data_IF_591284987154
#
_entry.id   IF_591284987154
#
_cell.length_a   1.000
_cell.length_b   1.000
_cell.length_c   1.000
_cell.angle_alpha   90.00
_cell.angle_beta   90.00
_cell.angle_gamma   90.00
#
_symmetry.space_group_name_H-M   'P 1'
#
loop_
_entity.id
_entity.type
_entity.pdbx_description
1 polymer ?
#
# COMPACT_ATOMS: atom_id res chain seq x y z
N UNK A 1 -30.25 10.74 1.36
CA UNK A 1 -30.55 12.07 1.50
C UNK A 1 -32.38 12.28 1.60
N UNK A 2 -33.34 12.77 1.13
CA UNK A 2 -34.50 12.71 0.52
C UNK A 2 -35.57 11.75 1.12
N UNK A 3 -35.16 10.42 0.82
CA UNK A 3 -35.66 8.89 1.57
C UNK A 3 -35.42 8.77 3.34
N UNK A 4 -34.41 9.23 3.69
CA UNK A 4 -33.76 8.76 4.89
C UNK A 4 -34.46 10.51 5.69
N UNK A 5 -34.61 11.37 5.15
CA UNK A 5 -35.44 12.65 5.70
C UNK A 5 -36.41 12.26 5.98
N UNK A 6 -37.11 11.12 4.83
CA UNK A 6 -38.65 11.06 5.02
C UNK A 6 -39.01 9.58 5.77
N UNK A 7 -38.09 9.15 6.52
CA UNK A 7 -38.17 7.65 7.48
C UNK A 7 -37.99 6.39 6.91
N UNK A 8 -37.81 6.69 5.21
CA UNK A 8 -37.35 5.27 4.13
C UNK A 8 -35.63 4.74 4.97
N UNK A 9 -35.30 4.14 5.39
CA UNK A 9 -33.86 3.90 5.44
C UNK A 9 -33.41 3.18 3.87
N UNK A 10 -32.27 3.98 3.64
CA UNK A 10 -31.91 3.35 2.47
C UNK A 10 -30.80 2.81 2.47
N UNK A 11 -29.61 2.54 3.21
CA UNK A 11 -28.48 1.65 3.70
C UNK A 11 -28.69 0.72 4.76
N UNK A 12 -28.73 -0.45 4.44
CA UNK A 12 -28.70 -1.97 4.71
C UNK A 12 -28.05 -2.13 5.77
N UNK A 13 -28.27 -2.44 7.11
CA UNK A 13 -27.39 -3.05 8.44
C UNK A 13 -26.89 -3.99 7.38
N UNK A 14 -25.26 -3.38 7.10
CA UNK A 14 -24.12 -4.96 6.86
C UNK A 14 -24.05 -5.93 8.36
N UNK A 15 -24.62 -7.10 8.28
CA UNK A 15 -24.17 -7.99 9.56
C UNK A 15 -22.77 -8.26 8.71
N UNK A 16 -22.69 -8.63 8.16
CA UNK A 16 -21.06 -8.64 7.64
C UNK A 16 -20.19 -7.65 6.25
N UNK A 17 -18.89 -8.06 6.61
CA UNK A 17 -17.80 -6.90 6.66
C UNK A 17 -18.20 -7.01 4.65
N UNK A 18 -18.08 -5.68 3.98
CA UNK A 18 -18.58 -6.13 2.47
C UNK A 18 -16.76 -6.18 2.04
N UNK A 19 -16.29 -6.90 1.22
CA UNK A 19 -15.49 -7.44 0.25
C UNK A 19 -14.23 -5.75 -0.01
N UNK A 20 -13.29 -6.05 0.40
CA UNK A 20 -12.39 -4.57 0.36
C UNK A 20 -12.67 -4.66 -1.38
N UNK A 21 -12.94 -2.98 -1.58
CA UNK A 21 -12.70 -2.43 -3.18
C UNK A 21 -11.44 -1.73 -3.24
N UNK A 22 -10.52 -1.66 -2.46
CA UNK A 22 -9.43 -1.08 -2.19
C UNK A 22 -8.67 -1.55 -0.71
N UNK A 23 -7.64 -1.49 -1.05
CA UNK A 23 -6.42 -1.46 0.17
C UNK A 23 -5.50 -0.34 0.17
N UNK A 24 -5.34 0.34 1.00
CA UNK A 24 -4.45 1.42 0.75
C UNK A 24 -3.64 1.48 2.07
N UNK A 25 -2.21 1.86 1.56
CA UNK A 25 -1.53 2.31 2.89
C UNK A 25 -0.31 3.22 2.84
N UNK A 26 -0.54 4.04 3.48
CA UNK A 26 0.06 5.39 3.57
C UNK A 26 -0.12 6.38 5.00
N UNK A 27 0.34 7.78 4.58
CA UNK A 27 -0.38 8.78 5.64
C UNK A 27 0.38 9.31 5.66
N UNK A 28 1.18 10.63 6.99
CA UNK A 28 2.37 11.83 6.90
C UNK A 28 3.48 11.04 6.71
N UNK A 29 4.55 11.59 6.29
CA UNK A 29 5.74 11.18 5.95
C UNK A 29 6.66 11.66 7.07
N UNK A 30 5.76 12.51 8.48
CA UNK A 30 6.58 13.27 9.15
C UNK A 30 6.88 14.32 9.09
N UNK A 31 8.39 14.50 8.94
CA UNK A 31 8.95 16.18 8.70
C UNK A 31 8.50 16.02 6.73
N UNK A 32 7.57 17.37 6.19
CA UNK A 32 7.74 17.26 5.13
C UNK A 32 8.87 17.74 4.33
N UNK A 33 8.70 16.77 2.75
CA UNK A 33 10.45 16.76 2.69
C UNK A 33 10.40 16.95 1.02
N UNK A 34 11.60 17.32 0.70
CA UNK A 34 11.74 17.31 -0.44
C UNK A 34 13.23 16.55 -1.37
N UNK A 35 13.73 15.93 0.00
CA UNK A 35 14.68 14.50 -0.35
C UNK A 35 14.78 13.70 -1.33
N UNK A 36 14.47 13.04 -2.18
CA UNK A 36 14.50 12.23 -3.48
C UNK A 36 14.18 10.89 -2.40
N UNK A 37 15.52 11.11 -1.73
CA UNK A 37 15.94 9.17 -1.21
C UNK A 37 14.89 9.05 -0.28
N UNK A 38 15.02 10.49 0.82
CA UNK A 38 13.45 10.13 1.45
C UNK A 38 12.28 9.66 1.43
N UNK A 39 11.77 10.33 0.11
CA UNK A 39 10.63 10.37 0.12
C UNK A 39 10.54 8.84 -0.83
N UNK A 40 11.63 8.40 -1.36
CA UNK A 40 11.46 6.92 -2.32
C UNK A 40 11.67 5.69 -1.14
N UNK A 41 11.75 5.89 0.22
CA UNK A 41 12.28 5.25 1.26
C UNK A 41 11.05 5.18 1.88
N UNK A 42 9.77 6.28 1.96
CA UNK A 42 8.33 5.90 2.62
C UNK A 42 7.84 5.40 1.63
N UNK A 43 8.09 5.42 0.11
CA UNK A 43 7.02 4.42 -0.90
C UNK A 43 7.25 2.88 -0.96
N UNK A 44 8.34 2.92 -0.63
CA UNK A 44 9.37 1.17 -0.47
C UNK A 44 8.45 0.73 0.99
N UNK A 45 8.28 1.44 2.46
CA UNK A 45 8.09 1.43 3.48
C UNK A 45 6.68 1.03 3.31
N UNK A 46 5.56 2.36 2.62
CA UNK A 46 4.11 1.77 2.19
C UNK A 46 3.77 0.46 1.56
N UNK A 47 4.86 0.28 0.47
CA UNK A 47 4.35 -0.45 -0.36
C UNK A 47 4.85 -2.17 0.41
N UNK A 48 5.57 -1.96 1.24
CA UNK A 48 5.68 -3.36 2.23
C UNK A 48 4.69 -3.65 3.28
N UNK A 49 4.18 -2.71 3.18
CA UNK A 49 2.99 -2.69 4.34
C UNK A 49 1.62 -2.74 3.66
N UNK A 50 1.43 -2.30 2.09
CA UNK A 50 0.25 -2.50 1.39
C UNK A 50 0.85 -4.39 0.97
N UNK A 51 1.53 -4.55 0.96
CA UNK A 51 1.96 -6.13 0.42
C UNK A 51 1.28 -7.29 1.62
N UNK A 52 1.90 -6.50 2.92
CA UNK A 52 0.91 -7.15 4.03
C UNK A 52 -0.15 -7.39 4.34
N UNK A 53 -0.96 -6.26 3.57
CA UNK A 53 -2.26 -6.24 3.92
C UNK A 53 -3.06 -7.22 2.99
N UNK A 54 -2.76 -6.68 1.86
CA UNK A 54 -2.48 -8.13 0.60
C UNK A 54 -2.95 -9.72 1.17
N UNK A 55 -1.36 -9.51 1.45
CA UNK A 55 -1.73 -11.34 2.26
C UNK A 55 -2.54 -11.54 3.24
N UNK A 56 -2.88 -10.40 4.39
CA UNK A 56 -3.89 -10.64 5.60
C UNK A 56 -4.86 -10.91 5.01
N UNK A 57 -5.56 -10.47 3.89
CA UNK A 57 -6.49 -10.33 3.59
C UNK A 57 -7.14 -11.50 2.06
N UNK A 58 -5.62 -12.19 1.69
CA UNK A 58 -5.55 -13.34 0.51
C UNK A 58 -6.07 -12.64 -0.39
N UNK A 59 -6.10 -11.33 -0.86
CA UNK A 59 -6.19 -10.96 -1.96
C UNK A 59 -4.72 -10.25 -2.92
N UNK A 60 -5.13 -10.20 -4.33
CA UNK A 60 -4.27 -9.38 -4.80
C UNK A 60 -4.70 -8.57 -5.93
N UNK A 61 -3.98 -7.43 -6.80
CA UNK A 61 -4.17 -6.18 -7.15
C UNK A 61 -3.90 -6.26 -8.49
N UNK A 62 -4.59 -5.80 -9.50
CA UNK A 62 -4.38 -5.36 -10.70
C UNK A 62 -3.89 -3.85 -10.87
N UNK A 63 -4.16 -3.03 -9.94
CA UNK A 63 -4.13 -1.94 -10.15
C UNK A 63 -3.17 -0.93 -9.01
N UNK A 64 -2.28 -0.24 -9.07
CA UNK A 64 -1.29 0.29 -8.41
C UNK A 64 -1.95 1.83 -8.23
N UNK A 65 -2.38 2.60 -7.25
CA UNK A 65 -2.32 3.79 -7.40
C UNK A 65 -1.24 4.29 -6.35
N UNK A 66 -0.58 5.22 -6.75
CA UNK A 66 0.63 6.40 -6.10
C UNK A 66 -0.16 7.91 -5.84
N UNK A 67 -0.37 8.20 -4.27
CA UNK A 67 -0.73 9.75 -4.40
C UNK A 67 -0.04 10.38 -3.38
N UNK A 68 0.52 11.49 -3.97
CA UNK A 68 1.57 12.44 -3.26
C UNK A 68 0.52 13.80 -2.91
N UNK A 69 0.71 14.31 -1.50
CA UNK A 69 -0.07 15.68 -0.98
C UNK A 69 1.22 16.68 -0.12
N UNK A 70 1.09 17.60 -1.15
CA UNK A 70 2.52 18.04 -0.97
C UNK A 70 2.03 19.50 -0.18
N UNK A 71 2.95 20.48 0.75
CA UNK A 71 2.57 21.07 1.59
C UNK A 71 2.32 22.61 0.66
N UNK A 72 3.16 22.41 -0.71
CA UNK A 72 3.25 23.68 -1.43
C UNK A 72 2.65 23.33 -2.38
N UNK A 73 2.74 22.81 -3.20
CA UNK A 73 1.45 22.19 -4.78
C UNK A 73 0.32 21.56 -4.33
N UNK A 74 -0.45 21.18 -4.97
CA UNK A 74 -1.98 20.33 -5.06
C UNK A 74 -1.22 19.41 -5.05
N UNK A 75 -2.25 18.20 -4.63
CA UNK A 75 -2.38 16.71 -4.79
C UNK A 75 -2.10 16.45 -5.93
N UNK A 76 -1.03 15.49 -6.17
CA UNK A 76 -1.23 14.57 -7.38
C UNK A 76 -1.40 13.33 -7.17
N UNK A 77 -1.90 12.58 -8.41
CA UNK A 77 -2.17 10.92 -8.03
C UNK A 77 -1.68 10.41 -9.22
N UNK A 78 -0.70 9.09 -9.25
CA UNK A 78 -0.74 8.55 -10.58
C UNK A 78 -1.11 6.90 -10.91
N UNK A 79 -1.52 6.36 -11.26
CA UNK A 79 -2.06 5.04 -11.39
C UNK A 79 -1.63 4.23 -12.22
N UNK A 80 -1.48 3.05 -12.67
CA UNK A 80 -0.90 2.05 -13.13
C UNK A 80 -1.77 0.50 -13.25
N UNK A 81 -1.99 0.15 -14.59
CA UNK A 81 -2.42 -1.24 -14.23
C UNK A 81 -0.98 -2.06 -14.43
N UNK A 82 -1.36 -3.28 -13.74
CA UNK A 82 -0.17 -4.38 -13.78
C UNK A 82 -0.36 -5.49 -15.02
N UNK A 83 0.68 -5.96 -15.37
CA UNK A 83 0.63 -7.08 -16.02
C UNK A 83 -0.37 -8.30 -16.16
N UNK A 84 -0.53 -8.03 -14.88
CA UNK A 84 -0.93 -9.85 -13.98
C UNK A 84 -1.65 -9.44 -12.39
N UNK A 85 -2.30 -10.13 -12.07
CA UNK A 85 -2.61 -10.01 -10.57
C UNK A 85 -1.58 -10.18 -9.95
N UNK A 86 -1.02 -9.49 -8.83
CA UNK A 86 -0.53 -9.74 -8.13
C UNK A 86 -0.39 -8.90 -6.83
N UNK A 87 0.50 -9.33 -5.52
CA UNK A 87 1.16 -9.02 -4.59
C UNK A 87 2.29 -9.35 -3.70
N UNK A 88 3.30 -9.22 -5.23
CA UNK A 88 4.54 -9.26 -4.68
C UNK A 88 5.38 -8.28 -4.76
N UNK A 89 5.94 -8.12 -3.70
CA UNK A 89 6.53 -6.88 -2.86
C UNK A 89 7.68 -6.07 -4.24
N UNK A 90 8.74 -7.11 -4.78
CA UNK A 90 9.41 -6.42 -5.97
C UNK A 90 8.41 -5.96 -7.06
N UNK A 91 7.34 -6.41 -7.73
CA UNK A 91 6.59 -6.27 -8.59
C UNK A 91 5.73 -4.52 -8.67
N UNK A 92 5.57 -4.41 -7.03
CA UNK A 92 4.55 -3.28 -6.37
C UNK A 92 5.53 -2.07 -6.47
N UNK A 93 6.87 -2.50 -5.79
CA UNK A 93 7.76 -1.39 -5.68
C UNK A 93 8.32 -1.27 -7.24
N UNK A 94 8.52 -1.90 -8.11
CA UNK A 94 9.23 -1.48 -9.07
C UNK A 94 8.10 0.01 -9.65
N UNK A 95 6.70 -0.39 -9.26
CA UNK A 95 5.56 0.16 -10.15
C UNK A 95 5.52 1.29 -9.21
N UNK A 96 5.82 1.20 -7.98
CA UNK A 96 5.26 2.68 -7.10
C UNK A 96 6.87 3.37 -7.36
N UNK A 97 7.96 3.05 -7.24
CA UNK A 97 8.83 3.88 -7.69
C UNK A 97 9.30 4.28 -9.33
N UNK A 98 8.80 3.76 -9.85
CA UNK A 98 8.44 4.31 -11.85
C UNK A 98 7.37 5.25 -11.35
N UNK A 99 6.29 5.12 -10.81
CA UNK A 99 5.38 6.49 -10.65
C UNK A 99 5.41 7.74 -9.86
N UNK A 100 6.71 7.73 -8.79
CA UNK A 100 6.95 8.98 -8.06
C UNK A 100 7.56 10.03 -8.61
N UNK A 101 8.42 10.01 -9.86
CA UNK A 101 8.50 11.22 -10.66
C UNK A 101 7.53 11.58 -11.01
N UNK A 102 6.08 10.90 -11.46
CA UNK A 102 5.66 11.43 -12.40
C UNK A 102 4.48 12.12 -11.47
N UNK A 103 4.03 11.26 -10.11
CA UNK A 103 3.62 11.77 -9.33
C UNK A 103 3.89 13.30 -8.57
N UNK A 104 5.20 13.21 -8.68
CA UNK A 104 6.04 14.33 -7.99
C UNK A 104 5.97 15.54 -9.09
N UNK A 105 4.97 16.38 -9.31
CA UNK A 105 4.95 17.49 -10.08
C UNK A 105 4.55 18.48 -8.91
N UNK A 106 5.21 19.68 -8.73
CA UNK A 106 6.55 20.16 -9.46
C UNK A 106 7.62 19.32 -8.84
N UNK A 107 9.16 19.09 -8.85
CA UNK A 107 9.82 18.38 -8.43
C UNK A 107 10.25 18.85 -7.49
N UNK A 108 10.36 20.45 -7.50
CA UNK A 108 10.23 21.29 -5.95
C UNK A 108 9.61 21.17 -4.72
N UNK A 109 8.33 20.31 -4.63
CA UNK A 109 7.01 20.58 -4.36
C UNK A 109 7.90 19.71 -2.63
N UNK A 110 7.00 20.20 -1.31
CA UNK A 110 7.49 19.51 -0.38
C UNK A 110 6.40 18.17 -0.26
N UNK A 111 6.80 16.95 -0.16
CA UNK A 111 5.61 15.89 0.59
C UNK A 111 5.58 15.74 1.68
N UNK A 112 4.42 15.94 2.01
CA UNK A 112 3.76 15.83 3.44
C UNK A 112 3.31 14.52 3.72
N UNK A 113 2.32 14.42 2.49
CA UNK A 113 1.74 13.30 2.78
C UNK A 113 1.59 12.00 1.79
N UNK A 114 1.78 10.68 1.77
CA UNK A 114 1.81 10.06 0.39
C UNK A 114 0.73 8.46 0.70
N UNK A 115 0.21 8.25 -0.27
CA UNK A 115 -0.61 6.70 -0.01
C UNK A 115 -0.61 6.06 -1.23
N UNK A 116 -0.22 4.98 -0.85
CA UNK A 116 0.15 3.76 -2.17
C UNK A 116 -0.90 2.86 -1.85
N UNK A 117 -2.30 2.82 -2.77
CA UNK A 117 -3.44 1.84 -3.38
C UNK A 117 -3.54 0.80 -4.00
N UNK A 118 -3.74 -0.53 -3.73
CA UNK A 118 -4.30 -1.67 -4.43
C UNK A 118 -5.55 -1.43 -5.34
N UNK A 119 -5.75 -1.43 -6.13
CA UNK A 119 -6.75 -1.51 -6.37
C UNK A 119 -7.58 -2.33 -7.17
N UNK A 120 -8.64 -2.70 -7.79
CA UNK A 120 -9.12 -3.73 -8.94
C UNK A 120 -8.75 -5.26 -8.20
N UNK A 121 -9.11 -5.95 -6.79
CA UNK A 121 -8.69 -6.29 -5.83
C UNK A 121 -9.75 -7.76 -6.51
N UNK A 122 -8.76 -9.21 -6.18
CA UNK A 122 -9.05 -10.07 -6.77
C UNK A 122 -8.97 -11.25 -5.42
N UNK A 123 -9.68 -12.22 -4.93
CA UNK A 123 -8.82 -13.85 -4.25
C UNK A 123 -7.46 -14.14 -4.87
N UNK A 124 -6.61 -14.36 -3.87
CA UNK A 124 -5.56 -14.72 -4.59
C UNK A 124 -5.55 -16.29 -5.01
N UNK A 125 -6.63 -17.21 -4.64
CA UNK A 125 -6.72 -18.38 -5.01
C UNK A 125 -7.20 -18.37 -6.64
N UNK A 126 -7.64 -17.37 -7.06
CA UNK A 126 -8.44 -17.02 -8.60
C UNK A 126 -7.75 -16.48 -9.63
N UNK A 127 -6.12 -16.02 -8.95
CA UNK A 127 -5.60 -15.17 -10.07
C UNK A 127 -5.40 -15.71 -11.41
N UNK A 128 -5.10 -15.05 -12.35
CA UNK A 128 -4.88 -15.04 -13.68
C UNK A 128 -3.36 -14.72 -13.81
N UNK A 129 -2.51 -15.92 -13.43
CA UNK A 129 -1.34 -15.41 -13.99
C UNK A 129 -0.68 -14.81 -15.38
N UNK A 130 0.07 -14.41 -15.43
CA UNK A 130 -0.01 -13.30 -16.92
C UNK A 130 1.05 -14.72 -17.80
N UNK A 131 1.05 -14.75 -19.09
CA UNK A 131 2.06 -15.33 -19.74
C UNK A 131 3.16 -15.03 -19.75
N UNK A 132 3.69 -14.15 -19.14
CA UNK A 132 4.83 -13.12 -19.20
C UNK A 132 5.46 -13.20 -18.06
N UNK A 133 4.36 -14.16 -17.18
CA UNK A 133 4.89 -14.29 -15.36
C UNK A 133 6.19 -15.20 -15.08
N UNK A 134 7.17 -15.19 -15.40
CA UNK A 134 7.89 -16.47 -15.42
C UNK A 134 8.32 -16.60 -13.31
N UNK A 135 8.22 -18.02 -13.03
CA UNK A 135 8.45 -18.60 -11.86
C UNK A 135 9.38 -17.88 -11.51
N UNK A 136 9.63 -17.13 -9.87
CA UNK A 136 10.42 -17.07 -9.45
C UNK A 136 10.94 -17.56 -7.80
N UNK A 137 10.77 -19.03 -7.59
CA UNK A 137 10.71 -20.10 -6.55
C UNK A 137 12.25 -19.08 -5.69
N UNK A 138 13.29 -18.53 -6.13
CA UNK A 138 14.12 -18.36 -5.03
C UNK A 138 13.24 -16.80 -4.55
N UNK A 139 13.21 -16.22 -4.98
CA UNK A 139 11.75 -15.04 -4.52
C UNK A 139 10.90 -15.43 -3.63
N UNK A 140 9.65 -16.38 -4.05
CA UNK A 140 8.99 -16.56 -3.04
C UNK A 140 9.05 -17.49 -2.30
N UNK A 141 10.08 -18.15 -2.30
CA UNK A 141 10.39 -18.31 -0.81
C UNK A 141 11.44 -17.69 0.20
N UNK A 142 11.76 -16.23 -0.52
CA UNK A 142 12.60 -15.39 0.39
C UNK A 142 11.03 -14.46 0.77
N UNK A 143 10.02 -14.53 0.55
CA UNK A 143 9.21 -13.11 0.79
C UNK A 143 7.97 -14.52 1.76
N UNK A 144 8.29 -15.76 1.48
CA UNK A 144 7.42 -16.43 2.80
C UNK A 144 8.22 -16.72 3.81
N UNK A 145 9.64 -17.07 3.78
CA UNK A 145 10.62 -16.65 4.70
C UNK A 145 10.39 -15.12 5.73
N UNK A 146 10.36 -14.57 5.07
CA UNK A 146 10.09 -12.98 5.71
C UNK A 146 8.77 -13.18 5.99
N UNK A 147 7.54 -13.16 5.87
CA UNK A 147 6.48 -13.69 6.33
C UNK A 147 6.31 -14.19 7.45
N UNK A 148 6.69 -15.53 7.93
CA UNK A 148 6.92 -16.25 8.69
C UNK A 148 8.09 -16.14 9.98
N UNK A 149 8.73 -15.12 9.44
CA UNK A 149 9.83 -14.80 11.06
C UNK A 149 8.93 -12.97 11.21
N UNK A 150 8.33 -12.27 10.61
CA UNK A 150 7.59 -11.78 10.97
C UNK A 150 6.14 -11.69 11.71
N UNK A 151 5.60 -12.84 10.99
CA UNK A 151 4.94 -13.55 12.15
C UNK A 151 4.65 -13.62 13.73
N UNK A 152 6.15 -14.35 13.38
CA UNK A 152 6.75 -15.10 14.32
C UNK A 152 7.54 -14.07 15.78
N UNK A 153 8.25 -12.83 15.27
CA UNK A 153 8.82 -12.13 15.70
C UNK A 153 8.71 -10.98 15.80
N UNK A 154 7.30 -10.78 15.49
CA UNK A 154 6.56 -9.40 15.47
C UNK A 154 6.50 -8.97 13.81
N UNK A 155 5.60 -8.20 13.35
CA UNK A 155 5.16 -6.97 12.12
C UNK A 155 6.60 -6.51 11.90
N UNK A 156 6.66 -6.79 11.15
CA UNK A 156 8.32 -5.67 10.39
C UNK A 156 9.31 -5.69 10.95
N UNK A 157 9.77 -7.03 11.60
CA UNK A 157 10.96 -6.89 12.56
C UNK A 157 11.93 -7.37 11.41
N UNK A 158 11.36 -8.21 10.12
CA UNK A 158 12.50 -8.53 9.21
C UNK A 158 11.88 -7.42 8.15
N UNK A 159 12.70 -6.37 7.38
CA UNK A 159 12.40 -5.46 6.10
C UNK A 159 13.06 -5.94 4.79
N UNK A 160 12.87 -5.21 4.07
CA UNK A 160 13.73 -5.35 2.87
C UNK A 160 15.11 -3.93 2.66
N UNK A 161 15.91 -4.83 2.62
CA UNK A 161 17.09 -4.20 2.64
C UNK A 161 17.26 -2.73 1.54
N UNK A 162 15.90 -2.42 0.98
CA UNK A 162 15.99 -1.85 -0.74
C UNK A 162 15.86 -0.32 0.10
N UNK A 163 15.92 0.09 1.67
CA UNK A 163 15.22 1.06 2.15
C UNK A 163 16.77 1.95 3.08
N UNK A 164 18.19 0.60 3.28
CA UNK A 164 19.15 1.25 4.08
C UNK A 164 19.54 2.79 3.10
N UNK A 165 20.55 3.77 3.72
CA UNK A 165 20.67 3.65 5.23
C UNK A 165 19.78 5.10 5.78
N UNK A 166 17.93 4.84 5.38
CA UNK A 166 17.40 5.75 6.36
C UNK A 166 16.81 5.49 7.53
N UNK A 167 17.32 5.14 8.47
CA UNK A 167 17.13 4.59 9.34
C UNK A 167 15.82 5.21 10.47
N UNK A 168 15.77 6.38 9.85
CA UNK A 168 14.72 7.75 10.85
C UNK A 168 12.99 7.42 10.18
N UNK A 169 13.23 6.51 8.91
CA UNK A 169 12.35 5.75 8.27
C UNK A 169 11.44 5.12 8.97
N UNK A 170 12.20 4.11 9.72
CA UNK A 170 12.01 2.69 10.30
C UNK A 170 12.28 2.50 11.93
N UNK A 171 12.57 3.63 12.69
CA UNK A 171 12.60 4.30 14.22
C UNK A 171 11.59 4.31 14.38
N UNK A 172 10.84 4.99 13.51
CA UNK A 172 9.42 6.09 13.58
C UNK A 172 8.39 5.23 14.42
N UNK A 173 8.06 5.69 16.21
CA UNK A 173 6.98 4.56 16.41
C UNK A 173 5.84 4.80 15.87
N UNK A 174 5.75 5.56 15.29
CA UNK A 174 4.34 5.46 14.63
C UNK A 174 4.19 4.25 13.52
N UNK A 175 5.48 3.70 13.27
CA UNK A 175 5.34 2.34 12.61
C UNK A 175 5.02 1.03 13.28
N UNK A 176 4.49 0.91 14.54
CA UNK A 176 4.22 -0.20 15.20
C UNK A 176 2.24 -0.28 15.29
N UNK A 177 1.93 1.21 14.38
CA UNK A 177 0.44 1.26 14.76
C UNK A 177 0.02 1.06 13.06
N UNK A 178 -1.25 0.60 12.50
CA UNK A 178 -1.84 0.63 11.76
C UNK A 178 -3.05 1.73 11.98
N UNK A 179 -2.69 2.76 10.96
CA UNK A 179 -3.71 3.97 11.15
C UNK A 179 -4.69 4.01 10.60
N UNK A 180 -5.43 2.92 9.21
CA UNK A 180 -6.58 3.04 9.23
C UNK A 180 -7.42 1.80 8.82
N UNK A 181 -6.53 0.68 8.95
CA UNK A 181 -7.41 -0.95 8.42
C UNK A 181 -6.71 -1.39 9.77
N UNK A 182 -7.30 -1.60 11.27
CA UNK A 182 -7.37 -2.61 12.16
C UNK A 182 -7.73 -3.94 11.73
N UNK A 183 -7.03 -5.11 11.74
CA UNK A 183 -6.97 -6.19 11.20
C UNK A 183 -8.55 -6.48 12.18
N UNK A 184 -9.72 -6.22 11.30
CA UNK A 184 -11.17 -7.10 12.25
C UNK A 184 -11.63 -5.94 12.55
N UNK A 185 -11.28 -4.91 12.27
CA UNK A 185 -12.86 -3.57 12.82
C UNK A 185 -12.79 -2.95 11.34
N UNK A 186 -14.02 -2.64 11.49
CA UNK A 186 -14.68 -1.78 10.44
C UNK A 186 -14.55 -0.12 11.18
N UNK A 187 -13.80 0.81 10.39
CA UNK A 187 -13.92 2.65 10.88
C UNK A 187 -15.23 2.96 9.97
N UNK A 188 -16.12 3.29 10.46
CA UNK A 188 -17.16 4.51 10.19
C UNK A 188 -16.93 5.27 9.28
#
# INVERSE_FOLDING_TARGET
>A
LWWELNGTPTQPVLTVRPEHKFISRGGSIGRASRDPQRVAAFVVRNVERLVEALNHYHVVCDQLTLSLLFRDAPERAWRVSLLGSTARLEDLRQAALWMLPRAWQPPAAWVNYMHVIAGTLRPDCRRQKSLFEPPRPRQDRLDQLMHEVNESVGRFALRSGATLPLADVHTDPANEYDICDIYGKSCF
#
